data_IF_430817771799
#
_entry.id   IF_430817771799
#
_cell.length_a   1.000
_cell.length_b   1.000
_cell.length_c   1.000
_cell.angle_alpha   90.00
_cell.angle_beta   90.00
_cell.angle_gamma   90.00
#
_symmetry.space_group_name_H-M   'P 1'
#
loop_
_entity.id
_entity.type
_entity.pdbx_description
1 polymer ?
#
# COMPACT_ATOMS: atom_id res chain seq x y z
N UNK A 1 16.46 -11.69 1.24
CA UNK A 1 15.00 -11.96 2.44
C UNK A 1 14.52 -10.57 2.87
N UNK A 2 13.12 -10.12 2.18
CA UNK A 2 13.23 -8.68 2.66
C UNK A 2 12.57 -8.88 4.02
N UNK A 3 12.63 -7.57 4.94
CA UNK A 3 12.40 -7.40 6.03
C UNK A 3 10.96 -6.36 6.55
N UNK A 4 11.22 -6.16 5.23
CA UNK A 4 9.45 -5.41 4.84
C UNK A 4 8.56 -6.33 5.01
N UNK A 5 9.00 -6.82 3.97
CA UNK A 5 8.21 -8.44 3.63
C UNK A 5 7.54 -9.32 4.73
N UNK A 6 8.62 -9.82 5.65
CA UNK A 6 8.55 -10.51 6.84
C UNK A 6 7.48 -9.53 8.12
N UNK A 7 7.71 -8.21 7.92
CA UNK A 7 6.57 -7.74 8.68
C UNK A 7 5.24 -7.58 8.25
N UNK A 8 5.49 -7.15 7.29
CA UNK A 8 3.88 -7.28 6.53
C UNK A 8 3.13 -8.75 6.53
N UNK A 9 4.11 -9.76 6.14
CA UNK A 9 3.50 -10.89 6.71
C UNK A 9 3.07 -11.61 8.23
N UNK A 10 3.85 -11.05 9.17
CA UNK A 10 3.55 -10.50 10.08
C UNK A 10 2.42 -10.57 11.01
N UNK A 11 2.15 -9.13 10.27
CA UNK A 11 0.54 -7.91 10.83
C UNK A 11 -0.09 -8.79 9.75
N UNK A 12 -0.28 -9.71 8.74
CA UNK A 12 -1.46 -10.52 8.35
C UNK A 12 -1.68 -11.39 9.46
N UNK A 13 -0.59 -12.26 10.03
CA UNK A 13 -1.09 -13.28 11.31
C UNK A 13 -1.60 -12.54 12.48
N UNK A 14 -1.31 -11.46 12.60
CA UNK A 14 -1.87 -10.42 13.85
C UNK A 14 -2.95 -9.92 13.47
N UNK A 15 -3.26 -9.39 12.69
CA UNK A 15 -4.77 -8.93 11.74
C UNK A 15 -5.66 -10.59 11.94
N UNK A 16 -5.69 -11.36 11.10
CA UNK A 16 -5.75 -12.90 11.84
C UNK A 16 -6.35 -13.04 12.86
N UNK A 17 -5.02 -12.83 13.99
CA UNK A 17 -5.85 -13.20 15.62
C UNK A 17 -6.48 -12.28 15.98
N UNK A 18 -6.39 -11.07 15.39
CA UNK A 18 -7.32 -10.12 16.39
C UNK A 18 -8.56 -9.88 15.57
N UNK A 19 -9.28 -10.57 14.66
CA UNK A 19 -10.23 -11.11 13.52
C UNK A 19 -10.29 -9.70 13.07
N UNK A 20 -9.07 -8.43 12.95
CA UNK A 20 -9.42 -7.08 12.21
C UNK A 20 -9.62 -7.40 10.84
N UNK A 21 -10.74 -7.41 10.42
CA UNK A 21 -11.16 -7.74 8.86
C UNK A 21 -10.76 -6.99 8.06
N UNK A 22 -10.70 -5.35 8.38
CA UNK A 22 -9.99 -5.15 7.38
C UNK A 22 -8.85 -4.31 7.05
N UNK A 23 -7.68 -4.26 8.31
CA UNK A 23 -6.62 -4.80 8.35
C UNK A 23 -5.88 -5.89 7.72
N UNK A 24 -6.69 -7.04 7.76
CA UNK A 24 -6.32 -8.37 7.32
C UNK A 24 -6.91 -8.10 5.41
N UNK A 25 -7.99 -8.16 5.20
CA UNK A 25 -8.25 -7.79 3.78
C UNK A 25 -7.05 -6.33 2.98
N UNK A 26 -6.47 -5.77 3.56
CA UNK A 26 -5.11 -4.80 3.12
C UNK A 26 -4.05 -5.32 3.15
N UNK A 27 -3.92 -5.72 4.00
CA UNK A 27 -2.82 -6.86 4.16
C UNK A 27 -2.71 -8.05 3.74
N UNK A 28 -3.60 -8.54 3.00
CA UNK A 28 -3.13 -9.79 1.94
C UNK A 28 -3.60 -9.35 0.74
N UNK A 29 -3.59 -8.08 0.31
CA UNK A 29 -3.68 -7.56 -0.87
C UNK A 29 -2.27 -6.73 -1.13
N UNK A 30 -1.32 -6.34 -0.38
CA UNK A 30 -0.10 -6.15 -0.02
C UNK A 30 0.77 -7.37 -0.17
N UNK A 31 -0.16 -8.41 0.35
CA UNK A 31 1.27 -9.35 -0.02
C UNK A 31 0.81 -10.60 -1.51
N UNK A 32 -0.61 -10.36 -1.49
CA UNK A 32 -0.67 -10.56 -3.01
C UNK A 32 -0.13 -9.53 -4.01
N UNK A 33 -0.08 -8.77 -3.84
CA UNK A 33 0.89 -7.81 -4.77
C UNK A 33 2.01 -8.64 -4.81
N UNK A 34 2.81 -8.22 -3.95
CA UNK A 34 4.01 -8.39 -3.59
C UNK A 34 4.54 -10.02 -4.41
N UNK A 35 3.79 -11.36 -4.33
CA UNK A 35 4.05 -12.13 -4.56
C UNK A 35 3.54 -12.43 -6.09
N UNK A 36 2.77 -11.84 -6.69
CA UNK A 36 2.54 -11.69 -7.79
C UNK A 36 3.25 -11.20 -8.70
N UNK A 37 4.37 -10.07 -8.05
CA UNK A 37 5.60 -9.58 -8.94
C UNK A 37 7.00 -10.63 -8.87
N UNK A 38 6.92 -11.04 -7.43
CA UNK A 38 8.04 -12.13 -7.27
C UNK A 38 7.73 -13.14 -8.53
N UNK A 39 6.69 -13.67 -8.96
CA UNK A 39 6.06 -14.97 -9.70
C UNK A 39 6.79 -14.45 -10.92
N UNK A 40 5.99 -12.87 -11.36
CA UNK A 40 5.83 -12.24 -13.22
C UNK A 40 7.42 -12.30 -13.19
N UNK A 41 8.65 -11.52 -12.16
CA UNK A 41 9.76 -11.51 -12.31
C UNK A 41 10.62 -12.45 -12.40
N UNK A 42 10.39 -13.65 -11.79
CA UNK A 42 10.87 -14.76 -11.03
C UNK A 42 12.08 -14.71 -10.38
N UNK A 43 11.96 -13.17 -9.10
CA UNK A 43 12.66 -13.00 -8.17
C UNK A 43 12.24 -13.24 -6.95
N UNK A 44 13.03 -13.14 -5.73
CA UNK A 44 12.49 -12.19 -4.24
C UNK A 44 12.70 -11.38 -4.67
N UNK A 45 11.90 -10.12 -4.09
CA UNK A 45 11.97 -9.17 -3.57
C UNK A 45 12.84 -8.02 -2.59
N UNK A 46 13.52 -7.54 -2.63
CA UNK A 46 14.37 -6.49 -1.69
C UNK A 46 13.22 -5.45 -1.22
N UNK A 47 13.89 -4.91 -0.21
CA UNK A 47 13.20 -3.72 0.55
C UNK A 47 12.61 -2.94 -0.28
N UNK A 48 13.44 -2.49 -1.12
CA UNK A 48 13.29 -1.64 -2.28
C UNK A 48 12.11 -1.90 -3.55
N UNK A 49 12.04 -2.72 -3.30
CA UNK A 49 11.11 -3.37 -4.53
C UNK A 49 9.50 -3.91 -3.70
N UNK A 50 10.14 -4.38 -2.50
CA UNK A 50 8.37 -3.96 -1.61
C UNK A 50 7.76 -3.10 -1.60
N UNK A 51 8.84 -1.90 -1.26
CA UNK A 51 8.58 -0.50 -0.88
C UNK A 51 7.63 0.08 -2.61
N UNK A 52 8.55 -0.21 -3.35
CA UNK A 52 7.99 0.06 -5.08
C UNK A 52 6.65 -0.42 -5.13
N UNK A 53 6.04 -1.76 -4.47
CA UNK A 53 4.79 -2.74 -4.71
C UNK A 53 4.08 -1.59 -4.02
N UNK A 54 4.39 -1.26 -2.55
CA UNK A 54 3.57 -0.71 -1.67
C UNK A 54 3.38 0.98 -2.43
N UNK A 55 4.18 1.55 -2.83
CA UNK A 55 3.99 2.92 -3.36
C UNK A 55 3.03 2.97 -4.77
N UNK A 56 2.62 1.80 -5.26
CA UNK A 56 2.39 1.71 -6.65
C UNK A 56 1.07 1.37 -6.36
N UNK A 57 0.54 0.32 -5.40
CA UNK A 57 -0.44 0.45 -4.68
C UNK A 57 -1.67 1.18 -4.04
N UNK A 58 -0.24 2.06 -3.17
CA UNK A 58 -0.96 3.80 -2.69
C UNK A 58 -1.37 4.72 -4.00
N UNK A 59 -0.88 4.80 -4.76
CA UNK A 59 -1.22 5.28 -5.91
C UNK A 59 -2.36 4.61 -6.64
N UNK A 60 -2.66 3.63 -6.67
CA UNK A 60 -4.12 3.05 -7.54
C UNK A 60 -5.03 3.29 -6.36
N UNK A 61 -4.67 3.30 -5.46
CA UNK A 61 -6.02 3.80 -4.20
C UNK A 61 -6.19 5.24 -4.95
N UNK A 62 -5.30 6.04 -4.70
CA UNK A 62 -5.29 7.49 -4.75
C UNK A 62 -6.17 7.79 -6.13
N UNK A 63 -5.96 7.20 -7.43
CA UNK A 63 -6.25 7.27 -8.50
C UNK A 63 -7.92 6.54 -8.40
N UNK A 64 -8.17 5.53 -7.39
CA UNK A 64 -9.48 4.78 -7.35
C UNK A 64 -10.59 5.98 -6.99
N UNK A 65 -9.79 7.09 -5.44
CA UNK A 65 -10.73 7.48 -5.27
C UNK A 65 -10.87 8.66 -5.52
N UNK A 66 -10.32 9.42 -6.29
CA UNK A 66 -10.75 10.72 -7.22
C UNK A 66 -11.60 10.18 -8.38
N UNK A 67 -11.71 9.16 -9.25
CA UNK A 67 -12.34 8.30 -9.80
C UNK A 67 -14.10 7.95 -9.26
N UNK A 68 -14.03 7.48 -8.00
CA UNK A 68 -15.35 7.00 -7.15
C UNK A 68 -15.92 8.51 -6.65
N UNK A 69 -15.23 9.13 -6.26
CA UNK A 69 -15.70 10.77 -5.85
C UNK A 69 -16.12 11.47 -6.45
N UNK A 70 -15.30 11.73 -7.99
CA UNK A 70 -15.76 12.26 -9.46
C UNK A 70 -17.24 11.84 -10.44
N UNK A 71 -17.48 10.03 -9.75
CA UNK A 71 -18.62 9.20 -10.13
C UNK A 71 -19.82 9.83 -9.27
N UNK A 72 -19.57 10.08 -7.95
CA UNK A 72 -20.69 10.07 -6.18
C UNK A 72 -20.84 9.23 -6.30
N UNK A 73 -19.61 7.94 -6.08
CA UNK A 73 -19.83 6.62 -5.31
C UNK A 73 -19.07 6.89 -4.03
N UNK A 74 -19.69 7.42 -3.02
CA UNK A 74 -19.00 7.65 -1.86
C UNK A 74 -18.92 6.73 -1.10
N UNK A 75 -19.44 5.33 -1.38
CA UNK A 75 -19.58 4.04 -0.53
C UNK A 75 -18.46 3.71 -0.75
N UNK A 76 -17.93 3.65 -2.31
CA UNK A 76 -16.23 3.21 -2.88
C UNK A 76 -15.18 3.65 -2.34
N UNK A 77 -15.67 5.46 -2.21
CA UNK A 77 -14.42 6.04 -1.72
C UNK A 77 -13.82 5.80 -0.38
N UNK A 78 -14.58 5.91 0.60
CA UNK A 78 -14.88 5.46 2.35
C UNK A 78 -14.14 4.00 2.26
N UNK A 79 -14.21 2.80 1.01
CA UNK A 79 -13.82 1.65 1.14
C UNK A 79 -12.32 1.48 0.74
N UNK A 80 -11.99 2.67 -0.52
CA UNK A 80 -10.36 3.05 -0.81
C UNK A 80 -9.81 3.70 0.40
N UNK A 81 -10.48 4.88 1.02
CA UNK A 81 -9.39 5.35 2.02
C UNK A 81 -9.07 4.82 3.23
N UNK A 82 -10.39 4.29 3.86
CA UNK A 82 -10.16 2.82 4.70
C UNK A 82 -8.89 1.92 4.00
N UNK A 83 -8.70 1.44 2.91
CA UNK A 83 -7.32 0.92 2.53
C UNK A 83 -6.40 1.61 2.37
N UNK A 84 -6.56 2.49 2.21
CA UNK A 84 -5.05 3.56 1.45
C UNK A 84 -4.48 4.15 3.16
N UNK A 85 -5.14 4.23 4.14
CA UNK A 85 -5.18 4.59 5.71
C UNK A 85 -4.44 3.29 6.06
N UNK A 86 -4.50 1.71 5.54
CA UNK A 86 -3.95 0.97 6.26
C UNK A 86 -2.23 0.52 5.41
N UNK A 87 -2.55 0.47 3.81
CA UNK A 87 -1.45 0.68 3.00
C UNK A 87 -0.30 1.60 3.72
N UNK A 88 -0.58 3.12 3.87
CA UNK A 88 0.64 3.98 4.15
C UNK A 88 1.24 3.50 5.66
N UNK A 89 0.89 2.56 6.21
CA UNK A 89 1.30 2.23 7.51
C UNK A 89 3.11 1.02 7.60
N UNK A 90 2.89 0.99 6.36
CA UNK A 90 4.35 0.77 5.77
C UNK A 90 5.08 1.26 4.59
N UNK A 91 5.04 2.57 4.32
CA UNK A 91 5.38 3.43 3.48
C UNK A 91 6.21 4.22 5.12
N UNK A 92 7.36 4.40 4.43
CA UNK A 92 8.13 5.61 5.43
C UNK A 92 7.34 6.53 5.53
N UNK A 93 7.83 7.66 5.90
CA UNK A 93 6.78 8.74 6.50
C UNK A 93 7.45 9.66 5.03
N UNK A 94 5.98 9.42 4.17
CA UNK A 94 5.87 10.44 3.07
C UNK A 94 6.32 11.61 3.33
N UNK A 95 7.16 12.55 3.47
CA UNK A 95 7.06 13.87 2.56
C UNK A 95 6.16 13.99 1.96
N UNK A 96 5.18 15.01 2.48
CA UNK A 96 3.73 15.62 1.91
C UNK A 96 4.13 15.73 0.70
N UNK A 97 3.21 15.90 -0.32
CA UNK A 97 3.63 16.49 -1.39
C UNK A 97 3.33 18.10 -2.15
N UNK A 98 3.91 18.71 -0.80
CA UNK A 98 4.24 19.81 -0.41
C UNK A 98 5.92 19.93 -0.31
N UNK A 99 6.15 19.08 0.14
CA UNK A 99 7.77 19.15 0.49
C UNK A 99 8.44 18.25 -0.78
N UNK A 100 7.67 17.52 -1.11
CA UNK A 100 8.38 16.70 -2.60
C UNK A 100 8.56 17.81 -3.51
N UNK A 101 7.11 18.68 -3.98
CA UNK A 101 7.45 20.14 -4.79
C UNK A 101 8.87 21.13 -3.95
N UNK A 102 9.06 21.18 -3.01
CA UNK A 102 10.11 21.89 -2.24
C UNK A 102 11.42 21.55 -2.29
N UNK A 103 11.58 19.78 -3.10
CA UNK A 103 13.13 19.37 -3.33
C UNK A 103 13.15 19.13 -4.62
N UNK A 104 12.38 19.45 -5.52
CA UNK A 104 12.43 19.62 -7.29
C UNK A 104 12.58 20.97 -7.37
N UNK A 105 12.18 21.86 -6.72
CA UNK A 105 13.02 23.24 -6.86
C UNK A 105 14.14 23.55 -6.07
N UNK A 106 14.77 22.80 -5.80
CA UNK A 106 16.18 23.22 -5.30
C UNK A 106 17.46 22.14 -6.23
N UNK A 107 16.68 21.12 -6.96
CA UNK A 107 17.65 21.02 -8.13
C UNK A 107 17.90 21.85 -9.31
#
# INVERSE_FOLDING_TARGET
MSELKTRIINDMKLAMKAKDKDALKAVRMIVGAIKQREVDERIELDDAQVLAVIQKMVKQRKDSISQFNDAGRTDLVEIEEAELVIINNYMPAQLSEAEIATAVDKA
#
